data_IF_224431662836
#
_entry.id   IF_224431662836
#
_cell.length_a   1.000
_cell.length_b   1.000
_cell.length_c   1.000
_cell.angle_alpha   90.00
_cell.angle_beta   90.00
_cell.angle_gamma   90.00
#
_symmetry.space_group_name_H-M   'P 1'
#
loop_
_entity.id
_entity.type
_entity.pdbx_description
1 polymer ?
#
# COMPACT_ATOMS: atom_id res chain seq x y z
N UNK A 1 11.13 32.45 9.96
CA UNK A 1 11.78 30.66 11.40
C UNK A 1 12.09 30.10 9.85
N UNK A 2 13.46 29.48 9.38
CA UNK A 2 13.63 28.36 8.70
C UNK A 2 13.10 26.99 8.81
N UNK A 3 11.94 26.48 7.99
CA UNK A 3 12.19 25.39 8.47
C UNK A 3 13.39 24.20 8.46
N UNK A 4 13.43 23.58 10.08
CA UNK A 4 14.89 22.72 9.81
C UNK A 4 13.91 21.26 8.56
N UNK A 5 14.82 21.30 7.29
CA UNK A 5 14.07 20.09 6.76
C UNK A 5 14.55 19.30 7.23
N UNK A 6 13.33 18.01 7.33
CA UNK A 6 13.97 16.54 8.03
C UNK A 6 14.73 16.06 7.03
N UNK A 7 15.68 15.22 7.50
CA UNK A 7 16.46 14.02 7.36
C UNK A 7 15.42 12.87 7.58
N UNK A 8 15.73 12.65 6.00
CA UNK A 8 14.05 11.18 5.86
C UNK A 8 15.07 10.04 5.31
N UNK A 9 14.77 8.90 5.59
CA UNK A 9 14.96 7.43 4.52
C UNK A 9 13.95 7.13 3.71
N UNK A 10 13.94 6.85 2.73
CA UNK A 10 12.88 5.72 2.07
C UNK A 10 13.51 4.94 1.53
N UNK A 11 13.21 3.55 2.09
CA UNK A 11 13.05 1.84 1.42
C UNK A 11 12.11 1.12 0.91
N UNK A 12 12.52 1.03 -0.28
CA UNK A 12 11.49 0.70 -1.54
C UNK A 12 11.31 1.57 -2.34
N UNK A 13 11.84 1.40 -3.48
CA UNK A 13 11.44 2.20 -4.61
C UNK A 13 10.66 1.21 -5.74
N UNK A 14 9.31 0.96 -5.39
CA UNK A 14 8.22 0.07 -6.10
C UNK A 14 7.27 1.04 -6.75
N UNK A 15 6.47 0.62 -7.31
CA UNK A 15 5.64 1.49 -8.01
C UNK A 15 4.80 2.76 -7.10
N UNK A 16 4.67 2.26 -5.95
CA UNK A 16 4.15 2.97 -4.52
C UNK A 16 5.23 4.27 -4.03
N UNK A 17 6.52 3.34 -3.67
CA UNK A 17 7.34 4.58 -3.11
C UNK A 17 8.28 5.18 -4.25
N UNK A 18 8.55 4.98 -5.16
CA UNK A 18 8.92 5.47 -6.18
C UNK A 18 8.44 7.21 -5.96
N UNK A 19 7.31 7.49 -6.28
CA UNK A 19 6.79 8.99 -6.48
C UNK A 19 6.37 9.27 -4.83
N UNK A 20 6.43 8.30 -3.49
CA UNK A 20 5.99 9.14 -2.10
C UNK A 20 7.54 9.52 -2.00
N UNK A 21 8.32 8.96 -2.27
CA UNK A 21 10.11 9.34 -1.92
C UNK A 21 10.46 10.72 -2.56
N UNK A 22 9.24 10.93 -3.66
CA UNK A 22 9.63 11.58 -4.65
C UNK A 22 8.59 13.57 -4.19
N UNK A 23 7.74 12.86 -3.46
CA UNK A 23 7.18 14.12 -2.44
C UNK A 23 7.64 14.52 -1.65
N UNK A 24 8.40 13.56 -0.56
CA UNK A 24 9.04 14.15 0.49
C UNK A 24 10.21 15.38 0.21
N UNK A 25 10.43 15.05 -1.24
CA UNK A 25 11.98 15.36 -1.78
C UNK A 25 11.42 17.49 -2.50
N UNK A 26 10.29 17.15 -2.97
CA UNK A 26 9.27 18.04 -4.08
C UNK A 26 9.14 18.67 -3.30
N UNK A 27 7.86 18.65 -2.13
CA UNK A 27 6.86 19.10 -1.67
C UNK A 27 7.60 19.53 -0.44
N UNK A 28 7.90 18.36 0.03
CA UNK A 28 8.46 18.26 1.81
C UNK A 28 9.76 19.31 1.86
N UNK A 29 10.18 19.48 0.82
CA UNK A 29 11.79 19.95 0.98
C UNK A 29 12.87 19.02 1.78
N UNK A 30 12.36 17.90 2.02
CA UNK A 30 13.37 17.12 2.96
C UNK A 30 14.50 16.52 2.10
N UNK A 31 15.73 16.33 2.66
CA UNK A 31 16.96 15.92 2.47
C UNK A 31 16.57 14.16 3.08
N UNK A 32 16.36 13.61 1.38
CA UNK A 32 16.34 12.03 1.15
C UNK A 32 17.40 11.65 0.88
N UNK A 33 17.36 10.32 1.60
CA UNK A 33 17.95 9.26 0.88
C UNK A 33 17.60 7.90 0.47
N UNK A 34 17.99 7.20 -0.38
CA UNK A 34 17.07 6.28 -0.88
C UNK A 34 17.60 4.75 -0.71
N UNK A 35 17.00 3.66 -0.44
CA UNK A 35 17.31 3.12 -0.28
C UNK A 35 16.76 1.51 -1.43
N UNK A 36 17.07 0.83 -2.18
CA UNK A 36 16.05 -0.36 -3.33
C UNK A 36 16.89 -1.46 -3.40
N UNK A 37 17.04 -2.59 -3.12
CA UNK A 37 17.22 -3.92 -3.68
C UNK A 37 18.05 -4.07 -5.04
N UNK A 38 16.86 -3.40 -5.71
CA UNK A 38 17.66 -2.93 -7.48
C UNK A 38 18.12 -1.39 -7.10
N UNK A 39 19.97 -2.00 -7.10
CA UNK A 39 20.42 -0.51 -7.26
C UNK A 39 20.08 0.37 -8.39
N UNK A 40 19.72 0.07 -9.46
CA UNK A 40 18.84 0.67 -10.80
C UNK A 40 17.73 1.55 -10.60
N UNK A 41 16.91 1.17 -9.54
CA UNK A 41 16.13 1.90 -9.40
C UNK A 41 16.50 2.86 -8.46
N UNK A 42 17.20 2.77 -7.21
CA UNK A 42 17.88 3.95 -7.01
C UNK A 42 18.74 5.05 -7.62
N UNK A 43 19.22 4.50 -8.72
CA UNK A 43 19.92 5.54 -9.15
C UNK A 43 19.12 6.24 -10.08
N UNK A 44 17.96 5.64 -10.73
CA UNK A 44 16.92 6.40 -11.45
C UNK A 44 16.35 7.40 -10.46
N UNK A 45 15.80 7.13 -9.02
CA UNK A 45 14.90 8.37 -8.24
C UNK A 45 15.97 9.30 -8.30
N UNK A 46 18.03 9.38 -7.85
CA UNK A 46 18.05 10.20 -7.78
C UNK A 46 18.27 10.87 -8.74
N UNK A 47 18.17 10.51 -10.30
CA UNK A 47 18.76 11.16 -10.93
C UNK A 47 17.13 12.21 -11.22
N UNK A 48 16.09 12.08 -10.90
CA UNK A 48 14.99 12.00 -11.23
C UNK A 48 14.70 13.33 -10.42
N UNK A 49 14.94 13.01 -8.80
CA UNK A 49 13.97 13.54 -7.53
C UNK A 49 15.50 14.48 -6.77
N UNK A 50 16.79 14.33 -7.23
CA UNK A 50 17.88 14.46 -6.07
C UNK A 50 17.81 13.68 -5.21
N UNK A 51 18.93 14.31 -4.11
CA UNK A 51 19.23 13.39 -2.51
C UNK A 51 20.45 12.27 -3.22
N UNK A 52 20.07 11.67 -2.24
CA UNK A 52 21.56 10.81 -2.16
C UNK A 52 20.60 9.07 -2.16
N UNK A 53 21.62 7.77 -2.10
CA UNK A 53 20.87 6.53 -2.43
C UNK A 53 22.62 5.47 -1.63
N UNK A 54 21.98 4.96 -1.14
CA UNK A 54 23.00 4.11 -0.44
C UNK A 54 22.76 2.53 -0.71
N UNK A 55 23.92 1.37 -0.80
CA UNK A 55 23.62 0.24 -0.74
C UNK A 55 22.57 -0.88 -0.17
N UNK A 56 22.69 -0.34 1.32
CA UNK A 56 21.76 -0.87 2.74
C UNK A 56 21.04 -0.05 3.27
N UNK A 57 19.85 -0.92 3.64
CA UNK A 57 19.10 -0.01 4.76
C UNK A 57 19.69 0.77 5.71
N UNK A 58 20.30 0.08 6.51
CA UNK A 58 21.48 0.62 7.01
C UNK A 58 21.88 1.60 7.27
N UNK A 59 22.62 2.08 6.11
CA UNK A 59 23.06 3.17 5.66
C UNK A 59 22.28 4.23 5.52
N UNK A 60 20.91 3.69 4.79
CA UNK A 60 20.17 4.83 4.59
C UNK A 60 19.18 5.53 5.65
N UNK A 61 19.37 4.67 6.65
CA UNK A 61 18.54 5.08 8.30
C UNK A 61 19.57 6.02 9.23
N UNK A 62 20.55 5.99 8.62
CA UNK A 62 21.84 6.71 9.46
C UNK A 62 21.67 8.18 9.50
N UNK A 63 21.36 8.53 11.18
CA UNK A 63 20.72 10.08 11.23
C UNK A 63 19.73 10.47 10.89
N UNK A 64 19.12 9.48 10.53
CA UNK A 64 17.13 10.31 9.95
C UNK A 64 16.53 10.65 10.68
N UNK A 65 15.79 11.55 10.73
CA UNK A 65 14.58 11.62 11.81
C UNK A 65 13.50 10.58 11.82
N UNK A 66 13.16 10.34 10.44
CA UNK A 66 11.92 9.44 10.42
C UNK A 66 12.48 8.75 9.16
N UNK A 67 12.13 7.21 8.78
CA UNK A 67 12.78 6.26 8.09
C UNK A 67 11.44 5.44 7.24
N UNK A 68 10.95 5.49 6.17
CA UNK A 68 10.10 5.28 5.64
C UNK A 68 10.21 4.08 4.76
N UNK A 69 9.40 3.22 4.79
CA UNK A 69 9.16 1.71 3.75
C UNK A 69 8.22 1.08 3.13
N UNK A 70 8.25 0.99 2.29
CA UNK A 70 7.39 -0.01 1.52
C UNK A 70 7.93 -1.06 0.79
N UNK A 71 7.64 -1.84 0.79
CA UNK A 71 8.46 -3.02 -0.45
C UNK A 71 7.04 -4.34 0.25
N UNK A 72 7.49 -5.32 0.18
CA UNK A 72 6.97 -6.41 -1.07
C UNK A 72 5.38 -6.81 -0.12
N UNK A 73 5.96 -7.72 1.06
CA UNK A 73 5.59 -8.57 2.08
C UNK A 73 6.31 -8.47 3.10
N UNK A 74 5.85 -9.33 4.45
CA UNK A 74 6.32 -9.69 5.47
C UNK A 74 7.91 -10.00 5.62
N UNK A 75 7.99 -10.68 5.18
CA UNK A 75 9.70 -11.01 4.76
C UNK A 75 11.06 -10.35 4.26
N UNK A 76 10.29 -9.83 3.06
CA UNK A 76 10.79 -8.26 2.40
C UNK A 76 10.98 -7.11 3.53
N UNK A 77 9.96 -7.50 4.85
CA UNK A 77 9.68 -5.92 5.59
C UNK A 77 11.03 -6.36 6.55
N UNK A 78 10.77 -7.70 7.38
CA UNK A 78 11.90 -8.07 7.75
C UNK A 78 13.38 -7.84 7.55
N UNK A 79 13.19 -8.47 6.21
CA UNK A 79 14.71 -8.13 5.82
C UNK A 79 15.57 -6.88 5.41
N UNK A 80 14.54 -5.68 5.33
CA UNK A 80 14.69 -4.13 5.07
C UNK A 80 14.78 -3.56 6.86
N UNK A 81 14.24 -4.06 8.01
CA UNK A 81 14.49 -3.82 8.84
C UNK A 81 14.88 -4.61 10.44
N UNK A 82 15.41 -5.31 9.83
CA UNK A 82 15.80 -6.86 10.65
C UNK A 82 17.56 -6.73 10.14
N UNK A 83 18.08 -7.35 11.23
CA UNK A 83 19.62 -7.39 10.89
C UNK A 83 20.54 -6.98 10.91
N UNK A 84 22.19 -7.48 10.57
CA UNK A 84 23.12 -6.02 11.12
C UNK A 84 23.07 -5.09 9.37
N UNK A 85 22.60 -5.39 8.65
CA UNK A 85 22.33 -4.07 7.34
C UNK A 85 21.07 -3.65 7.29
N UNK A 86 20.03 -4.08 8.49
CA UNK A 86 18.65 -3.61 8.48
C UNK A 86 18.85 -1.84 9.20
N UNK A 87 17.47 -1.57 8.43
CA UNK A 87 17.49 -0.05 8.92
C UNK A 87 17.60 0.14 10.82
N UNK A 88 16.83 -0.83 11.45
CA UNK A 88 17.10 -0.56 12.88
C UNK A 88 18.56 -0.63 13.42
N UNK A 89 18.90 -1.30 12.79
CA UNK A 89 20.65 -1.05 13.13
C UNK A 89 21.17 0.40 12.69
N UNK A 90 20.93 1.31 11.98
CA UNK A 90 21.66 2.41 11.46
C UNK A 90 20.58 3.69 12.35
N UNK A 91 19.58 3.32 12.98
CA UNK A 91 19.09 4.08 13.27
C UNK A 91 19.06 4.64 14.76
N UNK A 92 19.08 6.15 14.91
CA UNK A 92 19.24 6.81 16.19
C UNK A 92 17.93 6.63 16.94
N UNK A 93 18.38 6.57 18.10
CA UNK A 93 17.43 7.21 19.28
C UNK A 93 16.38 7.84 19.08
N UNK A 94 14.54 7.89 19.25
CA UNK A 94 14.23 8.92 19.25
C UNK A 94 13.74 8.93 17.82
N UNK A 95 14.48 8.08 16.96
CA UNK A 95 14.20 8.52 15.51
C UNK A 95 12.46 7.35 15.25
N UNK A 96 11.61 7.78 14.14
CA UNK A 96 10.50 7.17 13.86
C UNK A 96 10.65 5.79 12.64
N UNK A 97 10.01 4.47 12.34
CA UNK A 97 10.24 4.09 11.57
C UNK A 97 8.51 4.07 11.20
N UNK A 98 8.12 4.04 9.67
CA UNK A 98 6.99 4.67 9.12
C UNK A 98 6.82 3.53 8.00
N UNK A 99 5.84 2.42 8.09
CA UNK A 99 5.72 1.38 7.22
C UNK A 99 4.44 1.42 6.63
N UNK A 100 4.99 1.88 4.54
CA UNK A 100 3.63 1.68 4.22
C UNK A 100 3.32 0.12 3.61
N UNK A 101 3.97 -0.69 4.01
CA UNK A 101 3.79 -1.61 3.29
C UNK A 101 2.59 -2.74 3.48
N UNK A 102 1.40 -3.02 2.59
CA UNK A 102 0.26 -3.84 3.07
C UNK A 102 1.39 -4.74 3.84
N UNK A 103 1.21 -5.31 4.80
CA UNK A 103 1.32 -6.86 5.95
C UNK A 103 0.63 -7.27 6.70
N UNK A 104 0.84 -8.03 7.59
CA UNK A 104 0.59 -8.78 8.68
C UNK A 104 0.42 -7.91 10.00
N UNK A 105 -0.92 -7.47 10.85
CA UNK A 105 -0.32 -6.65 11.99
C UNK A 105 0.12 -7.78 12.92
N UNK A 106 0.98 -8.70 12.60
CA UNK A 106 1.82 -9.69 13.80
C UNK A 106 3.23 -9.08 13.55
N UNK A 107 3.72 -9.02 12.06
CA UNK A 107 4.95 -8.45 11.59
C UNK A 107 5.29 -6.71 12.06
N UNK A 108 4.09 -5.83 12.21
CA UNK A 108 3.73 -5.21 12.39
C UNK A 108 4.19 -4.59 14.06
N UNK A 109 3.19 -5.73 14.90
CA UNK A 109 3.74 -5.59 16.62
C UNK A 109 5.28 -6.13 16.85
N UNK A 110 6.04 -7.31 15.79
CA UNK A 110 7.06 -7.75 15.93
C UNK A 110 7.89 -6.68 16.06
N UNK A 111 7.85 -5.43 14.75
CA UNK A 111 8.94 -4.67 14.36
C UNK A 111 8.64 -3.37 15.59
N UNK A 112 7.25 -3.19 15.66
CA UNK A 112 7.48 -2.44 17.01
C UNK A 112 7.96 -2.58 18.43
N UNK A 113 7.85 -3.89 18.91
CA UNK A 113 8.88 -4.56 19.40
C UNK A 113 10.12 -4.71 19.22
N UNK A 114 10.51 -4.86 17.96
CA UNK A 114 11.93 -4.76 17.92
C UNK A 114 12.58 -3.38 18.14
N UNK A 115 12.01 -2.62 17.62
CA UNK A 115 12.32 -0.91 17.37
C UNK A 115 12.41 -0.35 19.14
N UNK A 116 11.21 -0.84 19.93
CA UNK A 116 11.45 -0.20 20.66
C UNK A 116 12.64 -0.48 22.09
N UNK A 117 13.17 -1.56 21.57
CA UNK A 117 14.28 -2.34 22.24
C UNK A 117 15.33 -1.18 22.11
N UNK A 118 15.40 -0.81 21.26
CA UNK A 118 16.38 0.69 20.72
C UNK A 118 15.86 1.60 21.18
N UNK A 119 14.74 2.26 21.24
CA UNK A 119 14.36 3.38 21.75
C UNK A 119 14.06 4.42 20.63
N UNK A 120 13.64 3.18 19.26
CA UNK A 120 12.79 3.97 17.99
C UNK A 120 11.97 3.49 17.73
N UNK A 121 10.90 4.57 17.84
CA UNK A 121 9.32 4.57 17.85
C UNK A 121 9.19 3.58 16.07
N UNK A 122 7.89 3.02 16.18
CA UNK A 122 7.38 2.13 15.14
C UNK A 122 5.84 2.46 14.44
N UNK A 123 5.54 2.70 13.34
CA UNK A 123 4.57 3.01 13.20
C UNK A 123 3.75 2.34 11.98
N UNK A 124 2.94 1.51 11.84
CA UNK A 124 2.75 0.52 10.73
C UNK A 124 1.17 1.66 10.06
N UNK A 125 1.69 1.73 8.50
CA UNK A 125 1.15 2.95 7.86
C UNK A 125 0.54 2.94 6.58
N UNK A 126 0.11 1.40 6.02
CA UNK A 126 -0.08 1.09 4.76
C UNK A 126 -1.27 2.61 4.39
N UNK A 127 -0.90 2.14 3.42
CA UNK A 127 -2.20 3.12 1.77
C UNK A 127 -2.99 2.72 1.18
N UNK A 128 -3.75 3.95 0.82
CA UNK A 128 -5.06 3.26 -0.11
C UNK A 128 -4.98 4.35 -0.88
N UNK A 129 -5.40 4.03 -2.36
CA UNK A 129 -5.45 5.19 -3.68
C UNK A 129 -4.98 4.64 -4.55
N UNK A 130 -3.61 3.44 -4.86
CA UNK A 130 -3.15 2.59 -6.05
C UNK A 130 -1.69 3.51 -6.51
N UNK A 131 -1.35 3.54 -7.45
CA UNK A 131 -0.27 3.95 -8.00
C UNK A 131 -0.82 5.63 -8.48
N UNK A 132 -1.95 5.99 -9.15
CA UNK A 132 -2.35 7.23 -9.61
C UNK A 132 -2.36 8.01 -7.91
N UNK A 133 -2.76 7.84 -6.88
CA UNK A 133 -3.04 8.03 -5.63
C UNK A 133 -1.27 8.62 -5.13
N UNK A 134 -0.25 7.39 -5.65
CA UNK A 134 0.96 7.83 -4.89
C UNK A 134 1.42 8.72 -5.75
N UNK A 135 1.14 8.79 -7.31
CA UNK A 135 1.61 9.90 -8.15
C UNK A 135 1.53 10.94 -8.00
N UNK A 136 0.29 11.26 -7.80
CA UNK A 136 -0.43 12.67 -7.16
C UNK A 136 -0.11 12.98 -6.15
N UNK A 137 0.52 12.28 -5.16
CA UNK A 137 0.44 12.66 -3.68
C UNK A 137 -1.21 12.71 -2.78
N UNK A 138 -1.92 12.04 -3.29
CA UNK A 138 -3.07 12.12 -2.97
C UNK A 138 -3.61 10.70 -2.01
N UNK A 139 -2.73 10.13 -1.50
CA UNK A 139 -2.79 8.43 -0.83
C UNK A 139 -4.28 8.92 0.21
N UNK A 140 -4.48 7.46 0.85
CA UNK A 140 -5.22 7.74 2.40
C UNK A 140 -4.36 6.55 2.84
N UNK A 141 -4.06 6.83 4.01
CA UNK A 141 -2.77 6.59 5.16
C UNK A 141 -3.45 5.92 5.98
N UNK A 142 -3.41 4.53 6.61
CA UNK A 142 -3.75 4.19 8.61
C UNK A 142 -2.93 4.02 9.30
N UNK A 143 -2.76 4.59 9.99
CA UNK A 143 -1.98 4.51 10.82
C UNK A 143 -1.85 3.16 12.03
N UNK A 144 -0.98 3.08 12.70
CA UNK A 144 -0.70 2.26 13.98
C UNK A 144 0.46 2.57 14.71
N UNK A 145 0.03 2.69 16.01
CA UNK A 145 1.09 3.28 16.27
C UNK A 145 0.51 4.15 17.96
N UNK A 146 2.06 4.66 18.78
CA UNK A 146 1.74 5.64 19.71
C UNK A 146 0.89 7.08 18.86
N UNK A 147 0.47 7.91 19.85
CA UNK A 147 0.35 9.20 19.69
C UNK A 147 1.04 10.27 19.31
N UNK A 148 2.13 9.90 20.27
CA UNK A 148 3.44 11.20 19.85
C UNK A 148 4.41 10.86 18.70
N UNK A 149 4.30 9.78 18.45
CA UNK A 149 5.26 9.47 17.10
C UNK A 149 4.73 9.79 15.91
N UNK A 150 3.44 9.52 15.94
CA UNK A 150 2.19 9.43 15.01
C UNK A 150 2.49 11.17 14.29
N UNK A 151 2.00 11.98 15.99
CA UNK A 151 1.72 13.54 15.54
C UNK A 151 3.01 14.65 15.13
N UNK A 152 4.17 13.60 15.17
CA UNK A 152 5.37 13.96 14.26
C UNK A 152 5.54 13.34 12.76
N UNK A 153 5.35 12.41 12.43
CA UNK A 153 5.32 11.67 11.60
C UNK A 153 4.06 12.27 10.48
N UNK A 154 3.11 12.63 10.98
CA UNK A 154 1.69 13.01 10.00
C UNK A 154 2.23 14.19 9.77
N UNK A 155 2.61 15.72 9.78
CA UNK A 155 2.60 16.53 8.73
C UNK A 155 3.75 16.37 7.61
N UNK A 156 4.71 15.34 7.85
CA UNK A 156 5.61 14.73 6.66
C UNK A 156 5.21 13.85 6.08
N UNK A 157 4.29 12.97 6.53
CA UNK A 157 3.19 12.37 5.44
C UNK A 157 2.23 12.55 4.91
N UNK A 158 1.54 13.79 4.90
CA UNK A 158 1.00 14.62 4.25
C UNK A 158 1.38 15.35 3.16
N UNK A 159 2.93 15.08 3.09
CA UNK A 159 3.65 15.55 1.59
C UNK A 159 3.10 14.89 0.42
N UNK A 160 2.71 13.54 0.57
CA UNK A 160 2.01 12.20 -0.32
C UNK A 160 0.63 11.85 0.16
N UNK A 161 -0.17 12.42 1.07
CA UNK A 161 -1.40 11.50 1.79
C UNK A 161 -2.01 12.84 1.50
N UNK A 162 -3.66 12.73 1.44
CA UNK A 162 -4.73 13.70 1.35
C UNK A 162 -5.20 13.29 2.64
N UNK A 163 -5.56 12.27 3.46
CA UNK A 163 -5.86 11.77 4.68
C UNK A 163 -4.83 10.93 5.43
N UNK A 164 -4.26 11.54 6.57
CA UNK A 164 -3.85 10.22 7.42
C UNK A 164 -4.43 9.69 8.91
N UNK A 165 -4.32 9.30 9.58
CA UNK A 165 -5.14 8.79 10.67
C UNK A 165 -4.45 7.94 11.52
N UNK A 166 -4.36 8.04 12.31
CA UNK A 166 -4.24 7.03 13.28
C UNK A 166 -5.63 6.25 14.22
N UNK A 167 -5.41 5.32 14.22
CA UNK A 167 -6.38 3.89 13.90
C UNK A 167 -6.39 3.72 15.51
N UNK A 168 -5.61 3.44 15.88
CA UNK A 168 -5.26 2.51 17.25
C UNK A 168 -3.67 1.83 17.72
N UNK A 169 -3.12 1.34 18.30
CA UNK A 169 -2.05 0.84 18.58
C UNK A 169 -1.24 -0.11 17.66
N UNK A 170 -0.30 -0.13 17.40
CA UNK A 170 0.50 -1.07 16.72
C UNK A 170 -0.32 -1.93 16.29
N UNK A 171 -0.17 -2.21 14.58
CA UNK A 171 -1.21 -3.44 13.93
C UNK A 171 -2.62 -3.01 13.68
N UNK A 172 -2.95 -2.00 13.77
CA UNK A 172 -4.11 -1.27 13.72
C UNK A 172 -4.44 -0.78 12.79
N UNK A 173 -2.85 -0.16 12.33
CA UNK A 173 -3.31 0.60 10.20
C UNK A 173 -3.62 -0.77 9.41
N UNK A 174 -2.78 -1.83 9.84
CA UNK A 174 -2.96 -3.51 9.29
C UNK A 174 -3.78 -3.92 9.09
N UNK A 175 -4.36 -3.74 10.36
CA UNK A 175 -6.04 -4.67 10.82
C UNK A 175 -7.17 -3.56 9.61
N UNK A 176 -6.75 -2.18 10.20
CA UNK A 176 -7.59 -1.04 9.10
C UNK A 176 -7.99 -1.13 7.44
N UNK A 177 -6.15 -1.49 6.80
CA UNK A 177 -5.73 -1.80 5.87
C UNK A 177 -7.25 -3.44 5.75
N UNK A 178 -6.75 -4.36 6.17
CA UNK A 178 -7.74 -5.49 6.12
C UNK A 178 -9.13 -4.94 5.68
N UNK A 179 -9.77 -3.95 6.36
CA UNK A 179 -11.33 -3.88 6.30
C UNK A 179 -10.95 -3.65 4.77
N UNK A 180 -10.23 -2.62 4.08
CA UNK A 180 -10.24 -1.89 2.95
C UNK A 180 -10.23 -2.75 1.80
N UNK A 181 -9.74 -3.76 1.95
CA UNK A 181 -8.91 -5.20 1.09
C UNK A 181 -10.32 -6.38 0.65
N UNK A 182 -10.58 -6.17 2.10
CA UNK A 182 -11.84 -7.41 2.26
C UNK A 182 -13.33 -6.21 1.17
N UNK A 183 -13.61 -4.78 1.68
CA UNK A 183 -14.49 -4.32 0.60
C UNK A 183 -14.12 -4.23 -1.03
N UNK A 184 -12.95 -3.99 -0.72
CA UNK A 184 -12.44 -4.12 -2.32
C UNK A 184 -12.84 -5.55 -2.65
N UNK A 185 -12.33 -6.65 -2.44
CA UNK A 185 -12.89 -7.82 -2.97
C UNK A 185 -14.42 -7.95 -3.52
N UNK A 186 -15.25 -7.92 -2.28
CA UNK A 186 -16.41 -8.16 -2.51
C UNK A 186 -17.08 -7.41 -3.70
N UNK A 187 -16.53 -5.80 -3.67
CA UNK A 187 -17.10 -4.80 -4.67
C UNK A 187 -16.37 -4.71 -5.91
N UNK A 188 -15.06 -5.43 -6.21
CA UNK A 188 -14.68 -5.48 -7.75
C UNK A 188 -15.52 -7.04 -8.03
N UNK A 189 -15.98 -8.11 -7.33
CA UNK A 189 -16.65 -8.99 -7.62
C UNK A 189 -18.05 -8.56 -8.14
N UNK A 190 -18.58 -8.03 -7.25
CA UNK A 190 -19.96 -7.53 -7.84
C UNK A 190 -20.54 -6.95 -8.54
N UNK A 191 -19.31 -5.78 -9.13
CA UNK A 191 -19.24 -4.90 -10.27
C UNK A 191 -19.24 -5.89 -11.62
N UNK A 192 -17.90 -6.48 -11.37
CA UNK A 192 -17.87 -7.86 -12.76
C UNK A 192 -19.03 -8.46 -12.69
N UNK A 193 -19.89 -8.95 -11.88
CA UNK A 193 -20.82 -9.89 -11.83
C UNK A 193 -21.75 -8.85 -12.80
N UNK A 194 -22.23 -7.69 -12.15
CA UNK A 194 -22.99 -6.71 -12.59
C UNK A 194 -22.82 -6.20 -13.78
N UNK A 195 -21.87 -5.94 -14.37
CA UNK A 195 -21.44 -5.53 -15.73
C UNK A 195 -21.27 -6.92 -16.65
N UNK A 196 -20.68 -8.06 -16.24
CA UNK A 196 -21.33 -9.09 -17.32
C UNK A 196 -22.98 -9.61 -17.40
N UNK A 197 -23.58 -9.24 -16.51
CA UNK A 197 -25.14 -9.49 -16.25
C UNK A 197 -25.60 -8.93 -17.35
N UNK A 198 -25.02 -7.55 -17.65
CA UNK A 198 -25.66 -6.14 -18.07
C UNK A 198 -25.32 -6.58 -20.13
N UNK A 199 -23.85 -7.25 -20.15
CA UNK A 199 -23.89 -7.73 -21.33
C UNK A 199 -24.56 -9.04 -21.78
N UNK A 200 -24.52 -9.90 -20.73
CA UNK A 200 -25.83 -10.49 -21.33
C UNK A 200 -27.23 -10.55 -21.25
N UNK A 201 -27.94 -9.30 -20.74
CA UNK A 201 -28.70 -8.89 -20.96
C UNK A 201 -29.39 -7.65 -22.13
N UNK A 202 -27.98 -8.12 -22.59
CA UNK A 202 -28.12 -6.97 -24.24
C UNK A 202 -28.45 -5.64 -23.68
N UNK A 203 -27.93 -5.23 -22.80
CA UNK A 203 -27.76 -3.40 -22.10
C UNK A 203 -26.51 -3.08 -22.36
N UNK A 204 -26.67 -2.11 -22.72
CA UNK A 204 -25.34 -0.70 -22.77
C UNK A 204 -24.80 -0.87 -21.68
N UNK A 205 -23.43 -1.14 -21.11
CA UNK A 205 -23.19 -1.31 -20.09
C UNK A 205 -22.75 0.33 -19.74
N UNK A 206 -22.07 0.94 -20.36
CA UNK A 206 -22.12 2.32 -20.50
C UNK A 206 -23.14 3.06 -19.83
N UNK A 207 -24.34 3.03 -20.14
CA UNK A 207 -25.17 3.62 -20.03
C UNK A 207 -26.09 3.02 -18.38
N UNK A 208 -25.69 2.07 -18.49
CA UNK A 208 -26.51 1.19 -16.61
C UNK A 208 -25.56 1.86 -15.82
N UNK A 209 -23.97 1.70 -16.04
CA UNK A 209 -22.81 2.67 -15.28
C UNK A 209 -23.17 4.22 -14.69
N UNK A 210 -23.66 5.20 -15.98
CA UNK A 210 -23.91 6.37 -15.62
C UNK A 210 -25.40 6.10 -14.94
N UNK A 211 -26.03 5.57 -14.95
CA UNK A 211 -26.78 6.11 -14.07
C UNK A 211 -27.04 5.39 -12.43
N UNK A 212 -26.22 3.78 -12.53
CA UNK A 212 -25.93 3.47 -11.14
C UNK A 212 -25.35 3.97 -10.07
N UNK A 213 -23.97 4.58 -10.70
CA UNK A 213 -23.27 5.19 -10.08
C UNK A 213 -23.85 6.44 -9.16
N UNK A 214 -24.99 7.08 -9.86
CA UNK A 214 -25.27 7.84 -8.99
C UNK A 214 -26.52 7.50 -7.41
N UNK A 215 -26.51 6.57 -7.58
CA UNK A 215 -27.67 5.13 -6.17
C UNK A 215 -26.53 4.80 -5.60
N UNK A 216 -27.14 4.02 -4.62
CA UNK A 216 -26.62 3.17 -3.35
C UNK A 216 -25.46 2.23 -3.65
N UNK A 217 -25.39 1.67 -5.62
CA UNK A 217 -24.39 1.01 -5.70
C UNK A 217 -22.90 1.71 -6.15
N UNK A 218 -23.24 2.71 -6.14
CA UNK A 218 -21.70 3.25 -6.31
C UNK A 218 -20.64 3.15 -5.64
N UNK A 219 -19.10 2.95 -6.13
CA UNK A 219 -18.58 2.92 -5.82
C UNK A 219 -16.63 3.28 -6.82
N UNK A 220 -15.80 3.96 -5.82
CA UNK A 220 -14.59 3.95 -6.52
C UNK A 220 -14.07 3.12 -8.15
N UNK A 221 -14.67 1.98 -8.09
CA UNK A 221 -14.13 1.06 -8.56
C UNK A 221 -14.68 0.98 -9.68
N UNK A 222 -16.20 1.15 -9.85
CA UNK A 222 -17.40 1.81 -10.76
C UNK A 222 -16.90 2.39 -11.36
N UNK A 223 -17.12 3.82 -11.30
CA UNK A 223 -16.42 4.91 -11.92
C UNK A 223 -14.87 4.85 -12.59
N UNK A 224 -13.77 4.21 -12.13
CA UNK A 224 -12.21 4.18 -12.66
C UNK A 224 -12.27 2.70 -13.22
N UNK A 225 -13.13 1.89 -13.21
CA UNK A 225 -12.48 0.51 -13.60
C UNK A 225 -13.71 -0.19 -14.72
N UNK A 226 -14.72 0.51 -14.91
CA UNK A 226 -15.80 -0.06 -15.50
C UNK A 226 -15.92 -0.40 -17.18
N UNK A 227 -14.82 1.20 -17.74
CA UNK A 227 -14.81 0.77 -19.18
C UNK A 227 -13.23 0.16 -19.09
N UNK A 228 -12.83 -0.11 -18.78
CA UNK A 228 -11.39 -0.85 -18.84
C UNK A 228 -11.78 -2.54 -18.78
N UNK A 229 -12.58 -2.55 -17.83
CA UNK A 229 -13.45 -3.90 -17.44
C UNK A 229 -14.54 -4.64 -18.94
N UNK A 230 -15.66 -3.34 -19.75
CA UNK A 230 -15.85 -3.76 -20.40
C UNK A 230 -14.98 -3.91 -21.72
N UNK A 231 -13.56 -3.33 -21.86
CA UNK A 231 -12.42 -3.14 -22.74
C UNK A 231 -12.27 -4.84 -22.65
N UNK A 232 -11.97 -5.45 -21.92
CA UNK A 232 -11.33 -6.33 -21.56
C UNK A 232 -9.57 -5.63 -21.26
N UNK A 233 -9.26 -4.67 -21.02
CA UNK A 233 -8.18 -3.94 -20.62
C UNK A 233 -7.79 -4.12 -19.26
N UNK A 234 -6.87 -4.78 -18.92
CA UNK A 234 -5.83 -4.94 -17.58
C UNK A 234 -4.33 -4.72 -17.15
N UNK A 235 -3.63 -4.34 -17.65
CA UNK A 235 -2.29 -4.36 -17.69
C UNK A 235 -1.83 -2.84 -17.21
N UNK A 236 -2.81 -2.29 -15.70
CA UNK A 236 -2.27 -1.67 -15.32
C UNK A 236 -2.88 -1.62 -13.41
N UNK A 237 -3.17 -0.73 -12.95
CA UNK A 237 -3.20 -0.68 -11.52
C UNK A 237 -2.82 -1.80 -10.47
N UNK A 238 -3.61 -2.15 -9.62
CA UNK A 238 -3.44 -2.87 -8.46
C UNK A 238 -3.45 -4.64 -8.92
N UNK A 239 -2.24 -5.06 -9.25
CA UNK A 239 -1.92 -6.48 -9.68
C UNK A 239 -2.64 -7.87 -8.58
N UNK A 240 -3.65 -8.56 -9.52
CA UNK A 240 -4.08 -9.54 -8.99
C UNK A 240 -3.03 -10.57 -8.17
N UNK A 241 -1.94 -10.59 -8.27
CA UNK A 241 -0.73 -11.51 -7.16
C UNK A 241 -1.06 -10.98 -5.87
N UNK A 242 -0.78 -9.01 -5.29
CA UNK A 242 -0.71 -8.58 -4.18
C UNK A 242 -2.58 -8.22 -3.53
N UNK A 243 -2.91 -8.30 -4.51
CA UNK A 243 -4.36 -8.95 -3.66
C UNK A 243 -4.64 -10.14 -3.45
N UNK A 244 -4.13 -10.99 -4.24
CA UNK A 244 -4.28 -12.43 -3.34
C UNK A 244 -3.00 -12.70 -2.01
N UNK A 245 -1.98 -11.96 -2.01
CA UNK A 245 -1.37 -11.49 -0.90
C UNK A 245 -2.13 -10.77 0.02
N UNK A 246 -2.81 -9.86 0.09
CA UNK A 246 -3.68 -9.07 1.12
C UNK A 246 -4.66 -10.24 1.37
N UNK A 247 -5.31 -10.75 0.70
CA UNK A 247 -6.27 -11.87 1.19
C UNK A 247 -5.97 -12.57 1.93
N UNK A 248 -5.02 -13.38 1.67
CA UNK A 248 -4.10 -14.42 2.55
C UNK A 248 -3.88 -13.58 4.06
N UNK A 249 -3.55 -12.87 3.96
CA UNK A 249 -3.20 -12.04 5.35
C UNK A 249 -4.38 -11.52 6.14
N UNK A 250 -5.47 -11.43 5.49
CA UNK A 250 -7.09 -11.08 5.99
C UNK A 250 -7.77 -12.59 6.38
N UNK A 251 -7.68 -13.23 5.51
CA UNK A 251 -7.97 -14.72 6.05
C UNK A 251 -7.06 -15.41 6.86
N UNK A 252 -5.76 -15.24 7.07
CA UNK A 252 -4.83 -15.29 8.16
C UNK A 252 -5.36 -15.01 9.50
N UNK A 253 -5.67 -13.88 9.30
CA UNK A 253 -5.68 -12.68 10.80
C UNK A 253 -7.96 -13.41 10.94
N UNK A 254 -8.70 -13.51 10.29
CA UNK A 254 -9.56 -13.81 10.49
C UNK A 254 -9.72 -15.02 11.23
N UNK A 255 -8.67 -16.30 10.90
CA UNK A 255 -8.51 -17.42 11.77
C UNK A 255 -8.41 -17.09 13.09
N UNK A 256 -7.52 -16.01 13.46
CA UNK A 256 -6.95 -15.62 14.53
C UNK A 256 -8.05 -15.01 15.48
N UNK A 257 -9.03 -14.06 15.17
CA UNK A 257 -9.78 -13.67 15.69
C UNK A 257 -11.43 -13.50 15.60
N UNK A 258 -11.42 -14.74 14.92
CA UNK A 258 -12.58 -15.15 14.83
C UNK A 258 -13.64 -14.72 13.84
N UNK A 259 -13.25 -13.60 12.82
CA UNK A 259 -13.91 -13.45 11.73
C UNK A 259 -14.49 -14.16 10.80
N UNK A 260 -15.89 -14.26 10.51
CA UNK A 260 -15.99 -14.72 9.13
C UNK A 260 -16.29 -14.07 7.59
N UNK A 261 -15.09 -14.96 7.23
CA UNK A 261 -14.97 -14.13 5.66
C UNK A 261 -15.30 -14.87 4.57
N UNK A 262 -16.69 -14.96 4.29
CA UNK A 262 -16.61 -16.29 3.19
C UNK A 262 -16.64 -15.75 1.76
N UNK A 263 -17.33 -14.18 1.74
CA UNK A 263 -17.26 -13.26 0.23
C UNK A 263 -15.62 -13.48 -0.03
N UNK A 264 -14.40 -13.26 0.76
CA UNK A 264 -13.09 -12.43 0.72
C UNK A 264 -12.68 -14.06 0.33
N UNK A 265 -13.03 -15.17 0.83
CA UNK A 265 -12.45 -16.28 0.77
C UNK A 265 -12.64 -16.67 -0.45
N UNK A 266 -14.17 -17.09 -1.04
CA UNK A 266 -14.30 -16.60 -2.62
C UNK A 266 -13.71 -16.29 -3.47
N UNK A 267 -13.14 -14.91 -3.50
CA UNK A 267 -13.12 -13.86 -4.10
C UNK A 267 -11.72 -14.22 -4.31
N UNK A 268 -10.96 -15.05 -3.34
CA UNK A 268 -9.54 -15.20 -3.36
C UNK A 268 -9.50 -16.37 -4.12
N UNK A 269 -10.43 -17.68 -4.30
CA UNK A 269 -10.49 -18.43 -5.17
C UNK A 269 -10.72 -17.85 -7.03
N UNK A 270 -11.53 -17.27 -7.08
CA UNK A 270 -11.50 -16.68 -8.15
C UNK A 270 -10.37 -15.68 -8.72
N UNK A 271 -9.29 -15.03 -7.91
CA UNK A 271 -8.24 -14.12 -8.80
C UNK A 271 -7.34 -15.92 -8.95
N UNK A 272 -7.22 -16.69 -8.26
CA UNK A 272 -6.55 -17.68 -8.42
C UNK A 272 -7.21 -18.14 -10.16
N UNK A 273 -8.15 -18.64 -10.20
CA UNK A 273 -8.70 -18.93 -11.48
C UNK A 273 -7.93 -17.71 -12.64
N UNK A 274 -8.31 -16.35 -12.29
CA UNK A 274 -7.43 -15.40 -13.22
C UNK A 274 -6.07 -15.84 -13.15
N UNK A 275 -4.99 -15.87 -12.12
CA UNK A 275 -3.50 -16.12 -12.56
C UNK A 275 -3.56 -17.18 -13.35
N UNK A 276 -4.17 -18.47 -13.31
CA UNK A 276 -3.98 -19.46 -14.50
C UNK A 276 -4.41 -19.22 -15.47
N UNK A 277 -5.32 -18.01 -15.77
CA UNK A 277 -5.32 -17.22 -17.51
C UNK A 277 -4.24 -16.55 -17.89
N UNK A 278 -3.13 -16.72 -16.57
CA UNK A 278 -1.71 -15.23 -17.32
C UNK A 278 -2.30 -14.09 -16.45
N UNK A 279 -3.45 -14.24 -16.05
CA UNK A 279 -3.33 -12.84 -15.27
C UNK A 279 -2.92 -12.21 -13.69
N UNK A 280 -1.92 -12.88 -13.35
CA UNK A 280 -0.99 -12.68 -12.12
C UNK A 280 -0.88 -11.42 -11.79
N UNK A 281 -0.42 -10.42 -12.86
CA UNK A 281 -0.35 -9.05 -13.14
C UNK A 281 -1.47 -7.84 -13.64
N UNK A 282 -1.76 -8.49 -13.96
CA UNK A 282 -3.65 -8.06 -14.16
C UNK A 282 -4.18 -7.38 -13.04
N UNK A 283 -4.73 -5.70 -13.47
CA UNK A 283 -5.37 -5.42 -12.05
C UNK A 283 -6.43 -6.36 -11.62
N UNK A 284 -6.45 -6.02 -10.61
CA UNK A 284 -8.16 -6.52 -10.02
C UNK A 284 -9.31 -6.86 -10.28
N UNK A 285 -9.43 -5.58 -11.39
CA UNK A 285 -10.80 -5.54 -11.98
C UNK A 285 -10.84 -6.75 -13.23
N UNK A 286 -10.05 -7.59 -12.90
CA UNK A 286 -9.68 -8.67 -13.91
C UNK A 286 -10.41 -9.57 -13.84
N UNK A 287 -11.41 -9.83 -12.65
CA UNK A 287 -11.87 -10.97 -12.14
C UNK A 287 -13.58 -10.92 -13.36
N UNK A 288 -14.06 -9.63 -14.31
CA UNK A 288 -14.60 -10.16 -15.60
C UNK A 288 -14.68 -10.97 -16.12
N UNK A 289 -12.98 -10.99 -16.53
CA UNK A 289 -12.07 -11.74 -17.94
C UNK A 289 -12.47 -13.42 -17.72
N UNK A 290 -12.69 -13.94 -15.98
CA UNK A 290 -13.11 -15.05 -15.45
C UNK A 290 -14.58 -15.61 -16.23
N UNK A 291 -15.50 -14.52 -16.41
CA UNK A 291 -16.96 -14.72 -16.68
C UNK A 291 -17.50 -14.63 -17.85
N UNK A 292 -16.64 -14.31 -18.69
CA UNK A 292 -16.55 -13.98 -20.35
C UNK A 292 -15.78 -15.02 -20.93
N UNK A 293 -15.48 -16.64 -20.34
CA UNK A 293 -15.45 -17.99 -21.09
C UNK A 293 -16.13 -18.39 -21.82
#
# INVERSE_FOLDING_TARGET
MTKVAHKVAFLGLGVMGFPMAGHLKTKGGCDVVVYNRSAAKAKAWVEKFGGSATPTPREAAKDCDIVFCCVGNDDDLRSVVLGPDGALAGMKKGAIFVDHTTASAEVARELHAAAARIGVAFIDAPVSGGQAGAENGVLTVMCGGEAEPYAKAEPVIAHFARACRLMGPSGAGQLTKMVNQICIAGLVQGLAEGLHFAQKAGLDGEAVVAVISKGAAQSWQMENRFKTMLDGKFDFGFAVDWMRKDLSICLGEARRNGAHLPVAALVDQFYSEVQKMGGARWDTSSLIARLNR
#
